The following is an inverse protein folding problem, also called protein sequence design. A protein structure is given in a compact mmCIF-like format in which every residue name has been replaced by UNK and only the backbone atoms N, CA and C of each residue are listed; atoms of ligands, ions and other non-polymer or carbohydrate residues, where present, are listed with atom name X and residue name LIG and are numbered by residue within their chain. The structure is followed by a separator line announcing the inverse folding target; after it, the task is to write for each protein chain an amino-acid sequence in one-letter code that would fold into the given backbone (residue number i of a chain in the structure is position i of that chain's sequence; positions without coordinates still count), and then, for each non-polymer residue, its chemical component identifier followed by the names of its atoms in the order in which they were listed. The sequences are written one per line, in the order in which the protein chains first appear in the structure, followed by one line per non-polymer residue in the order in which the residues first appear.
data_IF_014722414069
#
_entry.id   IF_014722414069
#
_cell.length_a   1.000
_cell.length_b   1.000
_cell.length_c   1.000
_cell.angle_alpha   90.00
_cell.angle_beta   90.00
_cell.angle_gamma   90.00
#
_symmetry.space_group_name_H-M   'P 1'
#
loop_
_entity.id
_entity.type
_entity.pdbx_description
1 polymer ?
#
# COMPACT_ATOMS: atom_id res chain seq x y z
N UNK A 1 5.46 1.15 -4.77
CA UNK A 1 5.40 -0.51 -5.16
C UNK A 1 7.23 -0.47 -4.25
N UNK A 2 8.30 0.40 -4.98
CA UNK A 2 9.82 0.21 -4.81
C UNK A 2 9.60 0.61 -3.20
N UNK A 3 8.97 1.70 -2.52
CA UNK A 3 8.59 1.99 -0.93
C UNK A 3 8.00 0.63 -0.08
N UNK A 4 7.42 -0.17 -1.12
CA UNK A 4 6.74 -0.87 0.01
C UNK A 4 7.08 -1.96 0.03
N UNK A 5 8.10 -2.74 -1.07
CA UNK A 5 8.52 -3.82 -0.89
C UNK A 5 9.90 -3.59 0.00
N UNK A 6 10.49 -2.63 -0.48
CA UNK A 6 11.89 -2.36 -0.06
C UNK A 6 12.19 -1.59 0.90
N UNK A 7 11.45 -0.30 1.29
CA UNK A 7 11.59 0.02 2.88
C UNK A 7 10.59 -0.29 4.03
N UNK A 8 8.91 -0.20 3.79
CA UNK A 8 7.85 -0.73 4.72
C UNK A 8 7.99 -2.25 5.17
N UNK A 9 7.79 -3.32 3.96
CA UNK A 9 8.36 -4.51 4.65
C UNK A 9 9.41 -4.64 5.30
N UNK A 10 10.71 -3.91 4.96
CA UNK A 10 11.81 -4.22 5.84
C UNK A 10 12.35 -3.21 7.09
N UNK A 11 11.28 -2.10 7.63
CA UNK A 11 10.85 -1.30 8.52
C UNK A 11 11.32 -1.50 9.68
N UNK A 12 10.26 -2.98 10.00
CA UNK A 12 10.17 -3.35 11.79
C UNK A 12 10.44 -4.84 11.96
N UNK A 13 10.41 -5.59 11.04
CA UNK A 13 10.30 -7.16 11.09
C UNK A 13 10.40 -7.62 9.75
N UNK A 14 11.78 -7.61 9.07
CA UNK A 14 11.68 -8.00 7.54
C UNK A 14 10.82 -9.49 6.91
N UNK A 15 9.43 -8.67 6.59
CA UNK A 15 8.60 -9.56 5.77
C UNK A 15 8.80 -9.99 4.35
N UNK A 16 8.77 -11.33 4.63
CA UNK A 16 8.74 -11.95 2.66
C UNK A 16 7.56 -11.38 2.11
N UNK A 17 7.97 -10.82 0.80
CA UNK A 17 6.91 -10.13 0.33
C UNK A 17 5.68 -10.70 -0.33
N UNK A 18 5.97 -12.35 -0.41
CA UNK A 18 4.48 -13.40 -0.23
C UNK A 18 3.66 -12.90 0.68
N UNK A 19 3.94 -12.77 1.91
CA UNK A 19 3.30 -12.76 2.93
C UNK A 19 3.11 -11.20 3.49
N UNK A 20 3.35 -10.04 2.92
CA UNK A 20 2.63 -8.66 3.12
C UNK A 20 1.79 -8.82 3.07
N UNK A 21 0.75 -9.25 2.57
CA UNK A 21 -0.57 -9.05 1.82
C UNK A 21 -1.18 -8.26 3.05
N UNK A 22 -1.31 -8.66 4.22
CA UNK A 22 -2.31 -8.16 5.03
C UNK A 22 -1.66 -6.49 5.83
N UNK A 23 -0.56 -6.30 4.87
CA UNK A 23 0.28 -5.01 5.45
C UNK A 23 -0.22 -3.65 4.69
N UNK A 24 -0.50 -4.39 3.92
CA UNK A 24 -0.64 -3.26 2.35
C UNK A 24 -1.66 -1.80 3.53
N UNK A 25 -3.28 -2.41 4.12
CA UNK A 25 -3.66 -1.73 5.03
C UNK A 25 -3.09 -0.63 5.43
N UNK A 26 -2.25 -0.91 6.25
CA UNK A 26 -1.02 0.14 7.11
C UNK A 26 0.10 0.41 6.60
N UNK A 27 0.34 0.08 5.14
CA UNK A 27 0.93 0.73 4.26
C UNK A 27 0.57 2.04 3.84
N UNK A 28 -0.82 1.97 3.29
CA UNK A 28 -1.33 2.93 2.73
C UNK A 28 -2.13 4.30 3.76
N UNK A 29 -2.74 3.33 4.57
CA UNK A 29 -3.27 4.37 5.60
C UNK A 29 -2.39 5.13 6.62
N UNK A 30 -1.40 4.64 6.98
CA UNK A 30 -0.18 5.37 7.83
C UNK A 30 0.92 5.83 7.17
N UNK A 31 2.01 4.51 7.07
CA UNK A 31 2.83 4.98 6.51
C UNK A 31 3.54 5.71 5.16
N UNK A 32 3.17 5.51 4.38
CA UNK A 32 3.10 5.80 2.79
C UNK A 32 2.50 7.72 2.87
N UNK A 33 1.31 7.78 3.64
CA UNK A 33 1.19 9.17 4.00
C UNK A 33 2.35 10.62 4.57
N UNK A 34 2.59 9.75 5.32
CA UNK A 34 3.81 10.56 6.05
C UNK A 34 5.55 10.45 5.56
N UNK A 35 5.89 9.16 5.03
CA UNK A 35 6.89 9.25 5.07
C UNK A 35 7.68 9.24 3.16
N UNK A 36 6.23 9.53 2.35
CA UNK A 36 6.38 10.01 0.49
C UNK A 36 5.76 11.40 0.52
N UNK A 37 6.85 12.04 0.53
CA UNK A 37 6.76 13.74 0.61
C UNK A 37 5.83 13.95 -1.14
N UNK A 38 5.66 12.64 -1.81
CA UNK A 38 5.13 12.73 -3.29
C UNK A 38 3.65 11.98 -3.13
N UNK A 39 3.69 11.97 -1.95
CA UNK A 39 1.98 11.05 -1.76
C UNK A 39 0.87 11.76 -2.07
N UNK A 40 0.21 11.85 -3.05
CA UNK A 40 -0.71 12.05 -3.77
C UNK A 40 -2.15 11.04 -3.74
N UNK A 41 -2.93 11.64 -4.44
CA UNK A 41 -3.86 10.58 -5.20
C UNK A 41 -3.66 9.76 -5.82
N UNK A 42 -2.98 10.28 -7.14
CA UNK A 42 -2.29 9.50 -8.22
C UNK A 42 -1.25 8.47 -7.67
N UNK A 43 -0.24 8.53 -6.72
CA UNK A 43 0.73 8.13 -6.21
C UNK A 43 -0.29 6.87 -5.69
N UNK A 44 -1.01 6.98 -4.78
CA UNK A 44 -1.77 5.75 -3.84
C UNK A 44 -2.65 4.73 -5.20
N UNK A 45 -3.03 5.41 -5.98
CA UNK A 45 -4.15 4.98 -6.78
C UNK A 45 -3.24 3.70 -7.99
N UNK A 46 -1.78 4.74 -8.10
CA UNK A 46 -0.90 3.98 -8.92
C UNK A 46 -0.44 3.10 -8.20
N UNK A 47 0.20 3.12 -7.34
CA UNK A 47 0.98 1.98 -5.87
C UNK A 47 -0.66 0.72 -5.97
N UNK A 48 -1.54 0.72 -5.63
CA UNK A 48 -2.60 0.18 -5.39
C UNK A 48 -2.52 -0.76 -6.44
N UNK A 49 -2.42 -0.03 -8.02
CA UNK A 49 -2.78 -1.02 -9.20
C UNK A 49 -1.44 -1.80 -9.35
N UNK A 50 -0.35 -1.37 -8.92
CA UNK A 50 1.01 -1.90 -8.92
C UNK A 50 1.07 -3.30 -8.18
N UNK A 51 0.60 -2.97 -6.63
CA UNK A 51 0.41 -4.20 -6.10
C UNK A 51 -0.35 -5.47 -6.51
N UNK A 52 -1.85 -5.30 -6.81
CA UNK A 52 -2.20 -5.86 -7.55
C UNK A 52 -2.10 -6.80 -8.91
N UNK A 53 -1.32 -5.98 -9.56
CA UNK A 53 -0.10 -6.63 -10.09
C UNK A 53 0.73 -7.49 -10.07
N UNK A 54 1.74 -7.26 -8.74
CA UNK A 54 2.77 -7.59 -7.99
C UNK A 54 2.25 -9.32 -7.54
N UNK A 55 1.23 -9.17 -7.24
CA UNK A 55 0.92 -10.21 -6.00
C UNK A 55 0.34 -10.83 -6.91
N UNK A 56 -0.59 -10.87 -8.56
CA UNK A 56 -1.13 -11.53 -9.57
C UNK A 56 0.55 -12.03 -9.72
N UNK A 57 1.25 -11.34 -10.42
CA UNK A 57 2.86 -12.03 -10.90
C UNK A 57 3.47 -13.55 -9.30
N UNK A 58 3.02 -12.79 -8.28
CA UNK A 58 4.10 -13.91 -6.95
C UNK A 58 2.91 -15.04 -7.10
N UNK A 59 1.48 -14.78 -7.66
CA UNK A 59 0.86 -15.98 -8.06
C UNK A 59 1.05 -16.75 -8.94
N UNK A 60 1.20 -16.45 -10.09
CA UNK A 60 1.36 -16.88 -11.79
C UNK A 60 3.22 -17.21 -11.14
N UNK A 61 4.24 -17.05 -10.54
CA UNK A 61 5.21 -17.66 -10.18
C UNK A 61 5.16 -18.85 -9.02
N UNK A 62 3.62 -19.06 -8.30
CA UNK A 62 3.64 -20.12 -7.50
C UNK A 62 4.57 -19.64 -6.00
N UNK A 63 4.39 -18.35 -6.03
CA UNK A 63 5.09 -17.65 -4.46
C UNK A 63 4.43 -17.14 -3.57
N UNK A 64 2.84 -17.11 -3.78
CA UNK A 64 1.56 -16.87 -2.93
C UNK A 64 0.85 -17.98 -3.48
N UNK A 65 -0.51 -18.18 -2.88
CA UNK A 65 -1.65 -18.18 -3.05
C UNK A 65 -2.66 -17.85 -3.78
N UNK A 66 -3.78 -18.31 -4.06
CA UNK A 66 -4.67 -17.37 -4.91
C UNK A 66 -5.87 -16.12 -3.65
N UNK A 67 -5.43 -16.52 -2.58
CA UNK A 67 -6.22 -16.52 -1.39
C UNK A 67 -5.55 -14.32 -1.38
N UNK A 68 -4.11 -15.11 -1.26
CA UNK A 68 -3.33 -13.34 -0.99
C UNK A 68 -3.91 -12.51 -2.31
N UNK A 69 -4.26 -13.12 -3.30
CA UNK A 69 -4.16 -12.19 -4.69
C UNK A 69 -5.92 -11.31 -4.94
N UNK A 70 -6.66 -12.30 -4.33
CA UNK A 70 -8.12 -12.30 -4.01
C UNK A 70 -8.36 -11.10 -2.49
N UNK A 71 -7.21 -11.26 -2.18
CA UNK A 71 -7.38 -10.28 -0.66
C UNK A 71 -6.82 -8.83 -0.96
N UNK A 72 -5.87 -8.99 -1.70
CA UNK A 72 -4.88 -7.74 -2.54
C UNK A 72 -6.33 -7.04 -3.17
N UNK A 73 -6.88 -7.84 -3.96
CA UNK A 73 -7.96 -7.18 -4.81
C UNK A 73 -9.27 -6.54 -4.41
N UNK A 74 -9.47 -7.30 -3.07
CA UNK A 74 -10.86 -6.98 -2.40
C UNK A 74 -10.31 -5.69 -1.34
N UNK A 75 -9.23 -5.87 -0.63
CA UNK A 75 -8.86 -4.31 -0.12
C UNK A 75 -8.29 -3.24 -0.58
N UNK A 76 -7.63 -3.34 -1.93
CA UNK A 76 -7.94 -2.02 -2.98
C UNK A 76 -9.07 -1.85 -3.56
N UNK A 77 -10.15 -2.26 -3.56
CA UNK A 77 -10.91 -1.98 -4.37
C UNK A 77 -12.07 -1.63 -2.74
N UNK A 78 -12.01 -1.76 -1.67
CA UNK A 78 -12.78 -1.55 -0.50
C UNK A 78 -11.98 0.00 -0.06
N UNK A 79 -10.90 -0.32 0.59
CA UNK A 79 -10.32 0.53 1.44
C UNK A 79 -9.70 1.73 0.31
N UNK A 80 -9.57 2.20 -0.81
CA UNK A 80 -8.60 2.83 -1.39
C UNK A 80 -9.60 4.66 -0.53
N UNK A 81 -10.80 4.46 -0.92
CA UNK A 81 -11.49 5.91 -0.67
C UNK A 81 -10.91 6.00 1.17
N UNK A 82 -10.51 5.07 1.74
CA UNK A 82 -10.57 5.62 3.09
C UNK A 82 -8.97 6.22 3.45
N UNK A 83 -7.60 5.61 2.40
CA UNK A 83 -6.42 5.76 2.11
C UNK A 83 -6.73 7.16 1.43
N UNK A 84 -7.01 7.56 0.85
CA UNK A 84 -7.53 9.05 0.20
C UNK A 84 -7.84 9.83 0.85
N UNK A 85 -9.10 9.29 1.96
CA UNK A 85 -9.30 10.32 2.65
C UNK A 85 -7.92 10.32 3.83
N UNK A 86 -7.47 9.96 4.66
CA UNK A 86 -6.71 9.60 5.13
C UNK A 86 -5.37 10.77 5.03
N UNK A 87 -4.80 10.78 3.32
CA UNK A 87 -4.00 11.36 2.57
C UNK A 87 -5.05 13.01 2.29
N UNK A 88 -5.96 13.02 2.58
CA UNK A 88 -6.68 14.55 2.67
C UNK A 88 -6.70 15.05 3.67
N UNK A 89 -6.80 14.15 4.97
CA UNK A 89 -6.80 14.63 6.19
C UNK A 89 -5.31 15.05 6.55
N UNK A 90 -4.38 14.42 6.29
CA UNK A 90 -3.17 14.63 6.45
C UNK A 90 -2.35 15.49 6.24
N UNK A 91 -2.87 16.17 4.70
CA UNK A 91 -2.69 17.36 3.97
C UNK A 91 -3.52 18.81 4.57
N UNK A 92 -4.51 18.46 4.73
CA UNK A 92 -5.01 19.80 5.78
C UNK A 92 -4.40 20.16 7.02
N UNK A 93 -4.47 19.21 7.77
CA UNK A 93 -3.75 19.47 8.98
C UNK A 93 -2.19 19.96 9.01
N UNK A 94 -1.29 19.43 7.85
CA UNK A 94 -0.08 20.31 7.61
C UNK A 94 0.02 21.12 7.33
N UNK A 95 -1.75 22.14 6.58
CA UNK A 95 -1.45 23.48 6.27
C UNK A 95 -2.16 23.97 7.52
N UNK A 96 -1.71 23.57 8.64
CA UNK A 96 -2.61 24.14 9.69
C UNK A 96 -1.09 24.68 10.51
N UNK A 97 -0.27 24.73 10.03
CA UNK A 97 0.74 24.98 10.80
C UNK A 97 1.65 26.15 10.03
N UNK A 98 1.46 27.09 9.88
CA UNK A 98 2.23 28.38 9.30
C UNK A 98 2.09 29.38 8.27
#
# INVERSE_FOLDING_TARGET
MEFYINEYLLYSEAVPAAEGATHIHGFFGDWFVRKAMWASETSIKRTAAGLKKFYQFLFDTGRCEIHDVQFVRDMVREDVAEWLAGLRRYNSAGNDVG
#
